data_IF_498650419916
#
_entry.id   IF_498650419916
#
_cell.length_a   1.000
_cell.length_b   1.000
_cell.length_c   1.000
_cell.angle_alpha   90.00
_cell.angle_beta   90.00
_cell.angle_gamma   90.00
#
_symmetry.space_group_name_H-M   'P 1'
#
loop_
_entity.id
_entity.type
_entity.pdbx_description
1 polymer ?
#
# COMPACT_ATOMS: atom_id res chain seq x y z
N UNK A 1 -34.64 -19.73 6.91
CA UNK A 1 -33.51 -20.30 6.02
C UNK A 1 -33.47 -18.83 5.65
N UNK A 2 -31.87 -18.28 4.76
CA UNK A 2 -31.96 -17.09 4.07
C UNK A 2 -31.63 -17.55 2.38
N UNK A 3 -32.14 -17.47 1.84
CA UNK A 3 -32.19 -17.48 0.43
C UNK A 3 -30.90 -15.77 -0.23
N UNK A 4 -30.12 -16.76 -1.01
CA UNK A 4 -29.04 -15.93 -1.13
C UNK A 4 -29.72 -15.06 -2.43
N UNK A 5 -29.50 -13.81 -2.95
CA UNK A 5 -29.35 -13.01 -4.22
C UNK A 5 -28.71 -13.26 -5.01
N UNK A 6 -28.83 -13.78 -6.38
CA UNK A 6 -27.95 -14.16 -7.53
C UNK A 6 -27.90 -15.52 -7.42
N UNK A 7 -28.28 -17.03 -6.35
CA UNK A 7 -27.92 -18.39 -6.41
C UNK A 7 -29.34 -18.66 -5.98
N UNK A 8 -29.60 -20.20 -6.74
CA UNK A 8 -30.55 -20.62 -5.62
C UNK A 8 -29.92 -21.23 -4.26
N UNK A 9 -29.17 -20.64 -3.71
CA UNK A 9 -28.73 -21.40 -2.25
C UNK A 9 -29.64 -20.63 -0.99
N UNK A 10 -29.63 -21.58 0.03
CA UNK A 10 -30.01 -21.18 1.04
C UNK A 10 -29.53 -21.83 2.14
N UNK A 11 -29.32 -21.01 3.67
CA UNK A 11 -28.49 -20.97 4.83
C UNK A 11 -29.26 -20.30 5.64
N UNK A 12 -28.98 -21.23 7.00
CA UNK A 12 -29.24 -20.43 8.49
C UNK A 12 -28.59 -19.65 8.33
N UNK A 13 -29.94 -18.34 9.43
CA UNK A 13 -28.83 -16.91 9.84
C UNK A 13 -27.73 -16.85 10.31
N UNK A 14 -27.91 -17.85 11.34
CA UNK A 14 -26.19 -18.48 12.63
C UNK A 14 -24.88 -18.46 11.48
N UNK A 15 -25.25 -19.55 10.32
CA UNK A 15 -24.62 -20.11 9.38
C UNK A 15 -23.89 -18.90 8.44
N UNK A 16 -24.88 -17.80 7.47
CA UNK A 16 -23.99 -16.91 7.07
C UNK A 16 -23.07 -16.15 7.84
N UNK A 17 -23.89 -15.55 9.44
CA UNK A 17 -23.17 -14.26 10.21
C UNK A 17 -22.17 -14.93 10.35
N UNK A 18 -21.88 -16.37 10.95
CA UNK A 18 -20.06 -16.97 11.10
C UNK A 18 -19.55 -17.42 9.33
N UNK A 19 -19.99 -16.87 8.52
CA UNK A 19 -19.21 -17.70 7.43
C UNK A 19 -18.64 -16.32 7.04
N UNK A 20 -19.38 -15.01 7.31
CA UNK A 20 -18.98 -13.58 6.84
C UNK A 20 -18.16 -12.97 7.79
N UNK A 21 -17.95 -13.02 9.46
CA UNK A 21 -17.55 -12.95 10.39
C UNK A 21 -16.37 -13.52 10.05
N UNK A 22 -16.07 -15.19 9.56
CA UNK A 22 -14.82 -15.51 9.55
C UNK A 22 -14.43 -14.91 8.33
N UNK A 23 -15.14 -14.75 6.67
CA UNK A 23 -14.16 -14.12 6.36
C UNK A 23 -13.22 -12.70 6.78
N UNK A 24 -14.12 -11.79 7.12
CA UNK A 24 -13.46 -11.14 7.65
C UNK A 24 -12.65 -10.96 8.18
N UNK A 25 -12.56 -11.76 9.34
CA UNK A 25 -11.35 -12.28 10.21
C UNK A 25 -9.85 -12.14 9.08
N UNK A 26 -10.23 -12.89 8.22
CA UNK A 26 -9.47 -13.46 7.03
C UNK A 26 -8.68 -12.25 6.20
N UNK A 27 -9.60 -11.00 6.91
CA UNK A 27 -9.22 -9.59 5.50
C UNK A 27 -9.65 -9.62 4.36
N UNK A 28 -10.85 -10.82 4.04
CA UNK A 28 -11.75 -11.08 3.18
C UNK A 28 -12.90 -9.77 3.05
N UNK A 29 -13.05 -9.15 2.43
CA UNK A 29 -14.20 -8.28 2.11
C UNK A 29 -15.19 -8.99 1.10
N UNK A 30 -15.14 -8.70 0.13
CA UNK A 30 -15.80 -9.73 -1.26
C UNK A 30 -15.81 -11.31 -0.77
N UNK A 31 -16.78 -11.09 -0.25
CA UNK A 31 -17.44 -12.53 0.49
C UNK A 31 -18.38 -13.48 -0.95
N UNK A 32 -18.09 -14.58 -1.04
CA UNK A 32 -18.95 -15.11 -1.90
C UNK A 32 -19.65 -16.93 -1.25
N UNK A 33 -20.77 -16.82 -2.08
CA UNK A 33 -21.67 -17.72 -1.09
C UNK A 33 -20.94 -19.26 -0.88
N UNK A 34 -21.42 -19.68 0.56
CA UNK A 34 -20.22 -21.13 1.04
C UNK A 34 -20.83 -21.88 0.12
N UNK A 35 -21.51 -22.51 -0.58
CA UNK A 35 -21.90 -23.58 -1.59
C UNK A 35 -20.20 -23.87 -2.85
N UNK A 36 -20.09 -24.94 -3.11
CA UNK A 36 -19.37 -25.44 -3.66
C UNK A 36 -19.63 -25.23 -4.81
N UNK A 37 -18.60 -24.86 -5.84
CA UNK A 37 -18.40 -24.64 -7.09
C UNK A 37 -19.55 -23.41 -7.41
N UNK A 38 -19.87 -22.62 -6.20
CA UNK A 38 -20.53 -21.46 -6.60
C UNK A 38 -19.66 -19.91 -6.44
N UNK A 39 -19.42 -18.99 -7.72
CA UNK A 39 -18.60 -17.78 -7.22
C UNK A 39 -19.76 -16.99 -6.95
N UNK A 40 -21.08 -16.62 -6.57
CA UNK A 40 -21.68 -15.79 -6.32
C UNK A 40 -21.48 -15.12 -5.22
N UNK A 41 -21.14 -13.73 -5.64
CA UNK A 41 -20.72 -12.84 -4.85
C UNK A 41 -22.32 -12.17 -4.14
N UNK A 42 -21.75 -12.44 -2.35
CA UNK A 42 -22.96 -11.86 -1.19
C UNK A 42 -23.01 -10.45 -0.62
N UNK A 43 -23.68 -9.44 -0.89
CA UNK A 43 -23.65 -8.22 -0.87
C UNK A 43 -23.97 -8.08 0.93
N UNK A 44 -24.01 -6.86 1.99
CA UNK A 44 -24.73 -6.96 2.92
C UNK A 44 -26.13 -6.17 2.68
N UNK A 45 -26.85 -6.83 1.95
CA UNK A 45 -28.18 -6.15 1.45
C UNK A 45 -28.98 -7.42 1.55
N UNK A 46 -30.64 -6.18 1.48
CA UNK A 46 -31.80 -7.09 1.52
C UNK A 46 -32.17 -7.88 2.68
N UNK A 47 -32.41 -9.09 2.68
CA UNK A 47 -33.08 -10.48 3.67
C UNK A 47 -31.69 -10.70 4.56
N UNK A 48 -30.54 -10.87 3.88
CA UNK A 48 -28.89 -11.05 4.93
C UNK A 48 -28.75 -10.02 5.69
N UNK A 49 -28.58 -8.59 5.04
CA UNK A 49 -28.81 -7.51 6.00
C UNK A 49 -29.70 -7.47 7.47
N UNK A 50 -30.85 -7.84 7.00
CA UNK A 50 -32.10 -7.52 8.26
C UNK A 50 -31.34 -8.62 9.16
N UNK A 51 -31.07 -9.76 8.71
CA UNK A 51 -30.81 -11.16 9.90
C UNK A 51 -29.68 -10.99 10.85
N UNK A 52 -28.86 -9.75 10.60
CA UNK A 52 -26.76 -9.96 11.08
C UNK A 52 -27.09 -8.85 12.37
N UNK A 53 -26.60 -9.00 12.93
CA UNK A 53 -26.19 -7.92 13.99
C UNK A 53 -26.00 -6.59 12.84
N UNK A 54 -26.13 -5.48 13.70
CA UNK A 54 -25.55 -4.12 12.97
C UNK A 54 -24.29 -4.02 13.02
N UNK A 55 -23.61 -4.16 14.24
CA UNK A 55 -21.81 -4.82 14.15
C UNK A 55 -21.83 -4.59 12.89
N UNK A 56 -21.71 -6.23 12.88
CA UNK A 56 -21.17 -7.33 11.56
C UNK A 56 -21.78 -6.81 10.08
N UNK A 57 -22.74 -6.21 10.02
CA UNK A 57 -23.00 -5.48 8.80
C UNK A 57 -22.50 -3.99 8.69
N UNK A 58 -21.81 -2.97 9.61
CA UNK A 58 -21.06 -2.14 9.35
C UNK A 58 -19.58 -2.31 9.09
N UNK A 59 -19.47 -3.47 9.49
CA UNK A 59 -17.67 -3.74 9.75
C UNK A 59 -17.59 -3.94 8.53
N UNK A 60 -18.47 -5.04 7.93
CA UNK A 60 -18.44 -5.51 6.08
C UNK A 60 -19.01 -4.92 5.28
N UNK A 61 -19.91 -3.49 5.53
CA UNK A 61 -19.47 -2.33 4.81
C UNK A 61 -18.15 -1.45 4.89
N UNK A 62 -17.40 -1.22 5.42
CA UNK A 62 -16.44 -0.81 5.82
C UNK A 62 -15.38 -1.76 5.01
N UNK A 63 -15.36 -2.72 5.27
CA UNK A 63 -14.15 -3.69 4.96
C UNK A 63 -14.57 -3.71 3.38
N UNK A 64 -15.39 -3.83 2.82
CA UNK A 64 -15.98 -3.34 1.10
C UNK A 64 -15.52 -1.91 0.55
N UNK A 65 -15.77 -0.97 0.97
CA UNK A 65 -15.30 0.20 1.03
C UNK A 65 -13.85 0.45 0.75
N UNK A 66 -13.24 0.09 2.05
CA UNK A 66 -11.62 -0.61 1.94
C UNK A 66 -11.28 -0.98 0.86
N UNK A 67 -11.69 -2.05 0.43
CA UNK A 67 -11.60 -3.34 -0.64
C UNK A 67 -11.25 -2.47 -1.80
N UNK A 68 -12.14 -1.14 -1.95
CA UNK A 68 -12.53 -0.79 -3.55
C UNK A 68 -11.10 0.56 -3.69
N UNK A 69 -10.77 0.48 -2.47
CA UNK A 69 -9.53 1.68 -2.61
C UNK A 69 -7.87 0.70 -3.07
N UNK A 70 -7.69 1.17 -4.37
CA UNK A 70 -6.28 0.11 -4.96
C UNK A 70 -5.43 0.77 -4.12
N UNK A 71 -4.44 -0.02 -3.68
CA UNK A 71 -2.60 0.03 -2.87
C UNK A 71 -2.06 1.21 -3.84
N UNK A 72 -2.09 1.28 -5.44
CA UNK A 72 -1.57 2.44 -6.39
C UNK A 72 -2.38 3.82 -5.29
N UNK A 73 -3.64 3.87 -4.81
CA UNK A 73 -4.26 4.93 -4.13
C UNK A 73 -3.63 4.67 -2.95
N UNK A 74 -3.13 4.29 -1.87
CA UNK A 74 -2.54 4.34 -0.91
C UNK A 74 -1.10 4.87 -0.95
N UNK A 75 -1.36 5.79 0.02
CA UNK A 75 0.29 6.85 0.55
C UNK A 75 0.40 6.42 2.21
N UNK A 76 1.55 5.92 2.10
CA UNK A 76 1.93 6.34 4.35
C UNK A 76 2.98 7.73 4.15
N UNK A 77 2.42 8.09 5.21
CA UNK A 77 3.41 9.57 5.40
C UNK A 77 4.67 9.24 5.67
N UNK A 78 5.54 9.73 4.67
CA UNK A 78 7.17 9.10 4.66
C UNK A 78 8.21 9.63 6.00
N UNK A 79 7.35 10.54 7.22
CA UNK A 79 7.80 10.57 8.35
C UNK A 79 7.48 9.06 9.31
N UNK A 80 8.83 8.48 9.64
CA UNK A 80 8.75 7.49 10.56
C UNK A 80 8.16 7.51 11.81
N UNK A 81 8.18 8.89 12.46
CA UNK A 81 7.64 9.20 13.57
C UNK A 81 5.78 9.36 13.51
N UNK A 82 5.34 9.21 12.16
CA UNK A 82 3.72 9.64 11.77
C UNK A 82 3.72 8.42 11.04
N UNK A 83 4.16 7.91 9.78
CA UNK A 83 3.36 6.46 9.19
C UNK A 83 1.88 6.33 8.58
N UNK A 84 1.09 7.39 8.91
CA UNK A 84 0.07 7.51 8.86
C UNK A 84 -0.65 7.15 6.97
N UNK A 85 -1.57 6.46 7.46
CA UNK A 85 -2.19 6.24 5.94
C UNK A 85 -2.89 7.11 5.48
N UNK A 86 -2.85 7.23 3.81
CA UNK A 86 -3.82 8.39 3.37
C UNK A 86 -4.15 7.93 2.30
N UNK A 87 -5.62 8.50 1.68
CA UNK A 87 -5.86 7.97 0.12
C UNK A 87 -6.01 8.68 -0.66
N UNK A 88 -5.17 8.48 -1.58
CA UNK A 88 -5.23 9.39 -3.06
C UNK A 88 -6.24 8.75 -3.58
N UNK A 89 -7.37 10.20 -3.81
CA UNK A 89 -8.57 9.98 -4.07
C UNK A 89 -8.46 10.93 -5.38
N UNK A 90 -7.24 11.60 -6.00
CA UNK A 90 -7.49 12.54 -7.22
C UNK A 90 -7.61 11.52 -8.70
N UNK A 91 -8.43 12.47 -9.37
CA UNK A 91 -9.04 11.98 -10.58
C UNK A 91 -7.46 11.37 -11.39
N UNK A 92 -8.13 9.97 -11.91
CA UNK A 92 -7.25 9.39 -12.77
C UNK A 92 -6.28 10.24 -13.99
N UNK A 93 -5.26 10.07 -13.59
CA UNK A 93 -3.82 11.00 -14.28
C UNK A 93 -3.57 12.28 -13.85
N UNK A 94 -4.48 12.56 -12.93
CA UNK A 94 -3.84 13.83 -11.90
C UNK A 94 -3.32 13.57 -11.11
N UNK A 95 -1.59 14.38 -11.17
CA UNK A 95 -0.52 14.01 -10.15
C UNK A 95 -0.36 15.17 -9.10
N UNK A 96 -0.75 14.42 -8.11
CA UNK A 96 -0.57 15.27 -6.67
C UNK A 96 0.90 15.45 -6.27
N UNK A 97 1.70 16.57 -6.56
CA UNK A 97 3.12 15.95 -6.06
C UNK A 97 3.08 17.03 -4.63
N UNK A 98 2.74 17.93 -4.56
CA UNK A 98 2.68 18.44 -2.87
C UNK A 98 1.41 18.04 -2.53
N UNK A 99 1.92 17.22 -1.06
CA UNK A 99 0.91 16.96 0.12
C UNK A 99 1.32 17.31 1.54
N UNK A 100 0.30 17.71 2.29
CA UNK A 100 0.75 17.62 3.85
C UNK A 100 -0.33 17.10 4.06
N UNK A 101 0.67 16.40 5.49
CA UNK A 101 0.02 14.82 5.93
C UNK A 101 -1.08 15.45 7.06
N UNK A 102 -2.34 15.24 7.39
CA UNK A 102 -3.18 15.92 8.45
C UNK A 102 -3.06 16.07 9.66
N UNK A 103 -1.91 14.20 9.77
CA UNK A 103 -1.67 14.23 11.00
C UNK A 103 -0.55 14.85 11.52
N UNK A 104 0.22 15.00 11.05
CA UNK A 104 1.42 15.53 11.45
C UNK A 104 1.97 16.90 10.80
N UNK A 105 0.90 17.45 9.98
CA UNK A 105 1.05 18.71 9.07
C UNK A 105 2.73 18.97 8.43
N UNK A 106 3.31 18.37 8.06
CA UNK A 106 4.54 17.89 7.37
C UNK A 106 4.01 18.08 5.81
N UNK A 107 4.75 18.50 5.40
CA UNK A 107 4.82 18.47 3.95
C UNK A 107 5.23 17.19 3.14
N UNK A 108 5.44 16.46 1.90
CA UNK A 108 5.76 15.45 2.04
C UNK A 108 5.55 15.38 -0.31
N UNK A 109 6.30 15.30 -0.78
CA UNK A 109 5.82 14.46 -2.44
C UNK A 109 5.16 12.92 -2.57
N UNK A 110 3.87 13.28 -2.49
CA UNK A 110 2.59 12.38 -3.42
C UNK A 110 3.15 11.17 -3.57
N UNK A 111 3.99 11.47 -5.51
CA UNK A 111 4.00 10.98 -6.33
C UNK A 111 5.74 9.97 -6.08
N UNK A 112 6.21 10.83 -5.30
CA UNK A 112 7.50 10.21 -5.34
C UNK A 112 7.81 9.44 -3.57
N UNK A 113 6.60 9.47 -2.78
CA UNK A 113 6.43 8.74 -1.17
C UNK A 113 7.50 9.13 -0.75
N UNK A 114 7.82 10.37 -0.56
CA UNK A 114 9.19 10.61 -0.08
C UNK A 114 9.01 12.24 0.75
N UNK A 115 9.83 12.43 1.94
CA UNK A 115 9.90 14.00 2.67
C UNK A 115 9.79 14.78 1.41
N UNK A 116 9.29 15.87 1.53
CA UNK A 116 9.69 17.29 0.55
C UNK A 116 10.82 17.37 -0.12
N UNK A 117 10.76 17.40 -1.08
CA UNK A 117 12.46 17.88 -1.88
C UNK A 117 12.21 18.98 -2.31
N UNK A 118 12.34 20.31 -1.63
CA UNK A 118 12.31 21.67 -2.18
C UNK A 118 13.49 21.68 -3.16
N UNK A 119 13.41 22.83 -4.32
CA UNK A 119 14.20 23.05 -5.44
C UNK A 119 14.56 21.71 -6.20
N UNK A 120 14.38 20.82 -5.93
CA UNK A 120 13.58 20.09 -7.72
C UNK A 120 12.76 19.47 -7.75
N UNK A 121 12.25 19.08 -9.13
CA UNK A 121 11.40 18.32 -9.30
C UNK A 121 11.33 16.71 -9.01
N UNK A 122 10.59 15.97 -9.33
CA UNK A 122 10.32 14.80 -8.35
C UNK A 122 11.47 13.89 -9.58
N UNK A 123 11.79 14.13 -10.68
CA UNK A 123 12.76 13.76 -11.91
C UNK A 123 14.30 13.92 -11.64
N UNK A 124 14.77 15.41 -11.14
CA UNK A 124 15.93 15.97 -10.63
C UNK A 124 16.03 15.04 -9.19
N UNK A 125 15.18 15.29 -8.29
CA UNK A 125 15.56 14.47 -7.22
C UNK A 125 15.63 13.15 -7.18
N UNK A 126 15.47 12.62 -7.88
CA UNK A 126 15.31 10.94 -8.66
C UNK A 126 16.82 10.65 -8.83
N UNK A 127 17.24 11.45 -9.70
CA UNK A 127 18.46 11.88 -10.48
C UNK A 127 19.90 11.65 -9.52
N UNK A 128 19.70 12.49 -8.75
CA UNK A 128 20.45 13.31 -7.31
C UNK A 128 20.29 11.98 -6.30
N UNK A 129 19.11 11.42 -6.29
CA UNK A 129 19.23 10.23 -5.15
C UNK A 129 20.22 8.86 -5.58
N UNK A 130 19.95 8.65 -6.90
CA UNK A 130 20.35 7.42 -8.03
C UNK A 130 21.81 7.84 -7.54
N UNK A 131 22.59 8.83 -7.86
CA UNK A 131 23.85 9.33 -7.63
C UNK A 131 24.60 9.23 -6.57
N UNK A 132 23.67 9.32 -5.84
CA UNK A 132 24.25 8.87 -4.36
C UNK A 132 24.13 7.77 -3.99
N UNK A 133 23.35 6.85 -4.15
CA UNK A 133 23.87 5.21 -4.01
C UNK A 133 24.26 4.98 -4.68
N UNK A 134 24.40 5.05 -5.70
CA UNK A 134 25.82 4.76 -6.99
C UNK A 134 27.16 5.35 -6.33
N UNK A 135 27.49 5.66 -5.79
CA UNK A 135 28.60 6.81 -5.11
C UNK A 135 28.92 6.13 -3.68
N UNK A 136 27.77 5.32 -2.90
CA UNK A 136 27.81 4.51 -1.61
C UNK A 136 28.00 3.35 -2.13
N UNK A 137 27.46 2.82 -3.16
CA UNK A 137 27.63 1.38 -3.68
C UNK A 137 29.44 1.43 -4.22
N UNK A 138 29.86 2.01 -4.86
CA UNK A 138 31.23 2.22 -5.08
C UNK A 138 32.39 2.55 -4.49
N UNK A 139 31.90 3.10 -2.97
CA UNK A 139 32.91 3.15 -1.83
C UNK A 139 32.52 1.98 -1.23
N UNK A 140 31.38 0.92 -0.97
CA UNK A 140 31.65 0.00 0.01
C UNK A 140 31.97 -1.27 -1.16
N UNK A 141 32.39 -1.43 -2.16
CA UNK A 141 32.89 -2.01 -3.52
C UNK A 141 34.47 -1.80 -3.13
N UNK A 142 34.67 -0.49 -3.24
CA UNK A 142 36.23 -0.22 -2.68
C UNK A 142 36.68 -0.86 -1.36
N UNK A 143 36.05 -0.59 -0.40
CA UNK A 143 36.44 -1.12 0.71
C UNK A 143 36.62 -2.73 1.06
N UNK A 144 36.20 -3.30 0.09
CA UNK A 144 36.04 -4.91 -0.19
C UNK A 144 36.97 -5.30 -0.99
N UNK A 145 37.41 -4.32 -2.18
CA UNK A 145 38.34 -4.95 -2.80
C UNK A 145 39.97 -3.51 -2.55
N UNK A 146 39.74 -3.45 -1.19
CA UNK A 146 41.02 -2.79 -0.80
C UNK A 146 41.34 -1.45 -1.56
N UNK A 147 40.96 -0.75 -2.88
CA UNK A 147 40.55 0.07 -3.46
C UNK A 147 41.14 1.38 -3.18
N UNK A 148 42.12 2.13 -3.25
CA UNK A 148 42.43 3.56 -2.43
C UNK A 148 41.73 4.57 -3.41
N UNK A 149 41.19 5.38 -3.41
CA UNK A 149 41.31 6.64 -3.82
C UNK A 149 42.38 7.61 -4.22
N UNK A 150 43.25 7.53 -5.64
CA UNK A 150 43.74 8.94 -5.85
C UNK A 150 43.79 9.90 -5.39
N UNK A 151 44.85 10.36 -4.37
CA UNK A 151 44.76 12.14 -3.80
C UNK A 151 44.73 13.32 -4.70
N UNK A 152 45.27 12.91 -6.35
CA UNK A 152 44.41 14.02 -6.76
C UNK A 152 43.52 14.42 -7.72
N UNK A 153 43.23 12.88 -8.38
CA UNK A 153 41.57 13.18 -9.00
C UNK A 153 39.97 12.60 -8.29
N UNK A 154 40.63 11.92 -6.90
CA UNK A 154 39.46 11.38 -6.04
C UNK A 154 38.95 9.65 -6.81
N UNK A 155 39.73 9.47 -7.79
CA UNK A 155 38.80 8.16 -8.37
C UNK A 155 40.02 6.95 -7.50
N UNK A 156 38.57 5.85 -7.29
CA UNK A 156 39.53 4.65 -7.18
C UNK A 156 39.78 3.47 -7.73
N UNK A 157 41.11 3.59 -6.90
CA UNK A 157 42.59 2.51 -8.12
C UNK A 157 42.43 1.20 -7.42
N UNK A 158 42.52 0.28 -8.47
CA UNK A 158 42.59 -1.20 -7.83
C UNK A 158 44.04 -0.85 -7.99
N UNK A 159 45.05 -2.50 -7.34
CA UNK A 159 46.29 -2.52 -7.51
C UNK A 159 46.26 -3.85 -7.50
N UNK A 160 47.03 -3.91 -9.08
CA UNK A 160 47.10 -5.00 -9.71
C UNK A 160 48.76 -5.95 -9.59
N UNK A 161 49.16 -4.75 -9.13
CA UNK A 161 50.81 -5.72 -8.98
C UNK A 161 51.44 -4.96 -8.03
N UNK A 162 52.73 -5.23 -7.32
CA UNK A 162 53.45 -4.79 -7.02
C UNK A 162 53.65 -4.30 -5.22
N UNK A 163 55.01 -3.54 -4.90
CA UNK A 163 54.50 -2.61 -3.54
C UNK A 163 53.84 -1.03 -3.63
#
# INVERSE_FOLDING_TARGET
MIQLEGCPHSFCSTCMAKHVEYKLQQNIAVVSCPAEDCNNVIQPAGSLRRMMKSDVVARWEEAITASMILDSQKIHCPYEDCSEMLVNDGEEGVVVKESECPSCRRLFCAQCRVRWHHGFDCEGFGKLNRKRKEKEELRLLARENKWKECPNCKVFVEKTEGC
#
